data_IF_851917656115
#
_entry.id   IF_851917656115
#
_cell.length_a   1.000
_cell.length_b   1.000
_cell.length_c   1.000
_cell.angle_alpha   90.00
_cell.angle_beta   90.00
_cell.angle_gamma   90.00
#
_symmetry.space_group_name_H-M   'P 1'
#
loop_
_entity.id
_entity.type
_entity.pdbx_description
1 polymer ?
#
# COMPACT_ATOMS: atom_id res chain seq x y z
N UNK A 1 18.63 1.85 -19.78
CA UNK A 1 18.36 0.42 -19.20
C UNK A 1 16.57 0.06 -17.88
N UNK A 2 16.70 1.20 -17.31
CA UNK A 2 15.76 1.82 -16.04
C UNK A 2 14.70 2.37 -17.15
N UNK A 3 14.80 2.91 -17.78
CA UNK A 3 13.30 3.43 -18.34
C UNK A 3 12.94 2.29 -18.95
N UNK A 4 13.75 1.36 -20.16
CA UNK A 4 13.05 0.03 -20.67
C UNK A 4 12.26 -0.84 -19.62
N UNK A 5 12.84 -1.03 -18.77
CA UNK A 5 12.55 -1.67 -17.76
C UNK A 5 10.78 -1.30 -17.34
N UNK A 6 10.97 0.19 -16.73
CA UNK A 6 9.73 0.48 -16.39
C UNK A 6 8.39 0.18 -17.46
N UNK A 7 8.98 0.49 -19.07
CA UNK A 7 8.30 0.61 -19.73
C UNK A 7 7.46 -1.34 -20.18
N UNK A 8 8.06 -2.59 -19.62
CA UNK A 8 8.28 -3.88 -19.84
C UNK A 8 7.23 -4.33 -18.59
N UNK A 9 7.53 -3.72 -17.78
CA UNK A 9 6.96 -4.09 -16.04
C UNK A 9 5.62 -3.62 -16.37
N UNK A 10 5.66 -2.02 -16.77
CA UNK A 10 4.00 -1.95 -17.42
C UNK A 10 3.59 -2.73 -17.84
N UNK A 11 3.36 -2.67 -19.32
CA UNK A 11 3.48 -3.56 -20.52
C UNK A 11 2.50 -4.94 -19.58
N UNK A 12 3.58 -5.81 -18.82
CA UNK A 12 3.41 -6.88 -18.68
C UNK A 12 2.34 -7.00 -17.74
N UNK A 13 2.21 -6.22 -16.27
CA UNK A 13 0.98 -5.83 -15.80
C UNK A 13 0.07 -5.74 -16.09
N UNK A 14 -0.27 -4.23 -17.17
CA UNK A 14 -1.23 -3.93 -17.60
C UNK A 14 -1.75 -5.49 -18.51
N UNK A 15 -1.63 -6.18 -19.07
CA UNK A 15 -1.46 -7.52 -20.02
C UNK A 15 -1.82 -8.01 -18.77
N UNK A 16 -1.46 -8.67 -17.63
CA UNK A 16 -2.04 -10.11 -16.64
C UNK A 16 -3.06 -9.13 -16.14
N UNK A 17 -2.88 -7.85 -15.67
CA UNK A 17 -4.57 -7.55 -15.29
C UNK A 17 -5.86 -7.42 -16.35
N UNK A 18 -5.01 -7.38 -17.56
CA UNK A 18 -6.25 -7.53 -18.44
C UNK A 18 -6.50 -9.27 -18.79
N UNK A 19 -5.52 -10.18 -18.66
CA UNK A 19 -5.99 -11.12 -18.70
C UNK A 19 -7.22 -11.95 -17.26
N UNK A 20 -6.52 -11.59 -16.34
CA UNK A 20 -7.49 -11.67 -14.67
C UNK A 20 -8.75 -10.61 -15.33
N UNK A 21 -9.09 -9.67 -15.70
CA UNK A 21 -9.99 -8.91 -15.97
C UNK A 21 -11.33 -10.03 -16.80
N UNK A 22 -10.44 -10.45 -18.45
CA UNK A 22 -11.62 -10.83 -19.72
C UNK A 22 -11.74 -12.38 -19.21
N UNK A 23 -10.55 -12.96 -18.13
CA UNK A 23 -11.21 -14.87 -18.15
C UNK A 23 -12.40 -14.56 -16.98
N UNK A 24 -12.62 -13.62 -16.19
CA UNK A 24 -13.24 -13.63 -15.17
C UNK A 24 -12.99 -14.48 -13.88
N UNK A 25 -11.59 -14.26 -13.70
CA UNK A 25 -11.07 -14.99 -12.67
C UNK A 25 -11.66 -14.20 -11.07
N UNK A 26 -12.71 -14.75 -10.87
CA UNK A 26 -13.64 -14.32 -9.45
C UNK A 26 -13.87 -15.22 -8.54
N UNK A 27 -14.07 -15.31 -7.62
CA UNK A 27 -14.55 -15.91 -6.54
C UNK A 27 -15.87 -15.21 -6.36
N UNK A 28 -17.07 -15.94 -6.75
CA UNK A 28 -17.90 -15.50 -7.59
C UNK A 28 -19.05 -15.07 -6.48
N UNK A 29 -18.87 -16.04 -5.35
CA UNK A 29 -19.55 -15.90 -3.76
C UNK A 29 -19.17 -14.46 -3.32
N UNK A 30 -18.40 -14.13 -3.21
CA UNK A 30 -17.47 -12.97 -3.07
C UNK A 30 -18.10 -11.60 -3.79
N UNK A 31 -17.94 -11.76 -4.65
CA UNK A 31 -18.37 -10.50 -5.98
C UNK A 31 -20.04 -10.31 -5.51
N UNK A 32 -21.06 -10.86 -5.18
CA UNK A 32 -22.10 -10.90 -4.41
C UNK A 32 -21.68 -10.53 -3.32
N UNK A 33 -21.60 -10.91 -1.93
CA UNK A 33 -21.35 -10.39 -0.66
C UNK A 33 -20.84 -9.06 -0.52
N UNK A 34 -19.29 -8.56 -1.35
CA UNK A 34 -19.03 -6.95 -1.76
C UNK A 34 -20.39 -6.24 -2.21
N UNK A 35 -21.19 -6.56 -3.07
CA UNK A 35 -21.96 -5.29 -3.70
C UNK A 35 -23.24 -5.21 -2.44
N UNK A 36 -22.96 -6.24 -1.41
CA UNK A 36 -24.05 -6.11 -0.19
C UNK A 36 -23.60 -5.44 1.02
N UNK A 37 -22.39 -5.64 1.10
CA UNK A 37 -21.07 -4.84 2.41
C UNK A 37 -21.71 -3.17 2.19
N UNK A 38 -21.84 -3.38 3.68
CA UNK A 38 -22.12 -2.22 4.08
C UNK A 38 -21.22 -1.00 3.74
N UNK A 39 -19.89 -1.09 2.83
CA UNK A 39 -18.46 -0.26 2.51
C UNK A 39 -18.81 -0.29 0.96
N UNK A 40 -19.86 -1.32 0.39
CA UNK A 40 -19.67 -0.90 -0.94
C UNK A 40 -19.26 0.10 -1.53
N UNK A 41 -18.96 0.82 -1.99
CA UNK A 41 -18.94 1.77 -3.14
C UNK A 41 -19.60 1.68 -4.54
N UNK A 42 -19.69 0.08 -4.54
CA UNK A 42 -19.72 -0.65 -6.31
C UNK A 42 -21.10 -1.16 -6.28
N UNK A 43 -21.03 -0.83 -7.43
CA UNK A 43 -22.72 -1.65 -8.22
C UNK A 43 -22.69 -3.23 -8.78
N UNK A 44 -21.14 -3.23 -9.33
CA UNK A 44 -20.83 -4.59 -9.79
C UNK A 44 -19.91 -5.50 -9.51
N UNK A 45 -20.33 -6.85 -9.44
CA UNK A 45 -19.30 -7.97 -9.32
C UNK A 45 -17.97 -7.49 -9.81
N UNK A 46 -16.64 -7.57 -9.16
CA UNK A 46 -15.43 -6.57 -9.96
C UNK A 46 -14.35 -7.74 -8.54
N UNK A 47 -13.70 -8.21 -9.65
CA UNK A 47 -12.46 -9.48 -9.21
C UNK A 47 -11.63 -8.60 -7.97
N UNK A 48 -11.06 -8.80 -7.26
CA UNK A 48 -10.28 -8.36 -6.61
C UNK A 48 -8.73 -9.00 -6.49
N UNK A 49 -8.73 -9.59 -7.72
CA UNK A 49 -7.09 -10.48 -8.05
C UNK A 49 -6.09 -9.11 -8.68
N UNK A 50 -6.51 -8.01 -9.33
CA UNK A 50 -5.70 -7.48 -9.62
C UNK A 50 -4.20 -6.88 -9.05
N UNK A 51 -4.28 -6.99 -7.81
CA UNK A 51 -2.60 -6.82 -6.82
C UNK A 51 -2.03 -8.45 -6.96
N UNK A 52 -2.89 -9.43 -6.81
CA UNK A 52 -2.12 -10.83 -7.14
C UNK A 52 -1.32 -10.75 -8.81
N UNK A 53 -2.24 -10.24 -9.56
CA UNK A 53 -1.49 -9.85 -10.89
C UNK A 53 -0.23 -9.25 -11.20
N UNK A 54 -0.48 -7.74 -10.34
CA UNK A 54 0.97 -6.80 -10.22
C UNK A 54 1.89 -7.69 -9.62
N UNK A 55 1.71 -8.03 -8.41
CA UNK A 55 2.84 -8.79 -7.84
C UNK A 55 3.42 -9.99 -7.94
N UNK A 56 2.95 -11.52 -9.27
CA UNK A 56 3.38 -11.82 -9.88
C UNK A 56 4.24 -10.90 -11.27
N UNK A 57 3.86 -10.18 -12.25
CA UNK A 57 3.95 -9.62 -12.65
C UNK A 57 5.48 -8.39 -12.32
N UNK A 58 5.29 -8.71 -11.23
CA UNK A 58 6.65 -7.77 -10.67
C UNK A 58 8.01 -8.57 -10.23
N UNK A 59 7.55 -9.92 -9.87
CA UNK A 59 8.59 -10.95 -9.43
C UNK A 59 8.71 -11.71 -10.24
N UNK A 60 8.41 -11.44 -11.35
CA UNK A 60 9.36 -12.27 -12.89
C UNK A 60 10.64 -11.01 -12.94
N UNK A 61 10.23 -9.67 -12.53
CA UNK A 61 10.94 -9.27 -13.44
C UNK A 61 12.80 -9.15 -12.03
N UNK A 62 11.81 -9.16 -10.83
CA UNK A 62 12.43 -9.10 -9.62
C UNK A 62 13.57 -9.95 -9.57
N UNK A 63 12.77 -11.31 -10.22
CA UNK A 63 13.80 -12.58 -9.74
C UNK A 63 15.03 -12.49 -10.83
N UNK A 64 15.09 -12.01 -11.89
CA UNK A 64 17.09 -11.69 -12.46
C UNK A 64 17.17 -10.67 -11.72
N UNK A 65 17.29 -9.79 -10.48
CA UNK A 65 18.38 -9.26 -9.67
C UNK A 65 19.15 -10.18 -8.82
N UNK A 66 19.64 -9.94 -8.82
CA UNK A 66 20.54 -11.42 -8.31
C UNK A 66 21.65 -10.82 -6.95
N UNK A 67 20.56 -10.21 -6.07
CA UNK A 67 20.63 -8.94 -4.82
C UNK A 67 19.96 -10.25 -3.62
N UNK A 68 20.80 -10.44 -2.46
CA UNK A 68 20.21 -11.43 -1.43
C UNK A 68 19.30 -10.29 -0.71
N UNK A 69 19.89 -9.35 -0.35
CA UNK A 69 18.98 -8.65 0.23
C UNK A 69 17.22 -8.23 -0.57
N UNK A 70 17.39 -8.29 -1.32
CA UNK A 70 15.81 -8.03 -2.29
C UNK A 70 15.81 -9.46 -2.43
N UNK A 71 15.94 -10.52 -2.07
CA UNK A 71 15.51 -11.98 -2.05
C UNK A 71 14.91 -11.97 -0.78
N UNK A 72 15.73 -11.33 0.40
CA UNK A 72 15.68 -11.74 1.84
C UNK A 72 13.72 -10.54 1.70
N UNK A 73 13.55 -9.64 1.15
CA UNK A 73 12.77 -8.90 0.88
C UNK A 73 11.13 -9.07 0.48
N UNK A 74 11.45 -9.90 -0.50
CA UNK A 74 10.51 -10.77 -1.75
C UNK A 74 9.86 -11.95 -0.78
N UNK A 75 10.88 -12.18 0.36
CA UNK A 75 10.76 -14.07 1.32
C UNK A 75 9.91 -13.38 2.10
N UNK A 76 10.45 -12.15 2.92
CA UNK A 76 9.54 -11.37 4.32
C UNK A 76 8.32 -11.35 3.68
N UNK A 77 7.87 -10.94 2.67
CA UNK A 77 6.30 -10.94 2.25
C UNK A 77 5.53 -11.60 1.76
N UNK A 78 6.28 -12.82 1.47
CA UNK A 78 5.14 -14.52 1.76
C UNK A 78 4.22 -14.43 2.59
N UNK A 79 4.37 -14.15 4.03
CA UNK A 79 2.79 -14.38 4.92
C UNK A 79 1.92 -13.83 4.30
N UNK A 80 2.27 -12.27 4.31
CA UNK A 80 0.99 -11.23 4.31
C UNK A 80 0.43 -11.32 2.77
N UNK A 81 1.07 -11.92 1.82
CA UNK A 81 0.38 -12.07 0.31
C UNK A 81 -0.26 -13.31 0.37
N UNK A 82 0.13 -14.56 1.18
CA UNK A 82 -1.05 -15.90 1.27
C UNK A 82 -1.66 -15.27 1.82
N UNK A 83 -2.15 -14.89 3.18
CA UNK A 83 -2.84 -13.87 4.10
C UNK A 83 -4.00 -13.27 3.31
N UNK A 84 -3.71 -12.28 2.75
CA UNK A 84 -4.54 -11.08 1.64
C UNK A 84 -5.07 -12.02 0.61
N UNK A 85 -4.01 -12.99 0.03
CA UNK A 85 -4.77 -13.90 -1.22
C UNK A 85 -5.55 -14.72 -1.23
N UNK A 86 -5.65 -15.23 0.35
CA UNK A 86 -6.48 -16.20 0.80
C UNK A 86 -7.81 -15.43 0.95
N UNK A 87 -7.71 -14.02 1.36
CA UNK A 87 -9.43 -13.37 1.87
C UNK A 87 -9.61 -13.11 0.46
N UNK A 88 -9.01 -12.61 -0.82
CA UNK A 88 -9.29 -11.95 -2.06
C UNK A 88 -9.64 -13.31 -3.05
N UNK A 89 -9.83 -14.50 -2.46
CA UNK A 89 -10.33 -16.19 -2.85
C UNK A 89 -11.34 -16.36 -2.30
N UNK A 90 -11.56 -15.73 -0.88
CA UNK A 90 -13.28 -16.24 -0.90
C UNK A 90 -12.94 -16.77 0.27
N UNK A 91 -11.92 -17.21 1.13
CA UNK A 91 -11.28 -18.20 2.18
C UNK A 91 -11.73 -17.45 3.95
N UNK A 92 -12.32 -16.01 3.46
CA UNK A 92 -12.98 -15.42 4.86
C UNK A 92 -12.38 -15.11 5.84
N UNK A 93 -10.81 -14.36 5.68
CA UNK A 93 -9.73 -13.84 6.93
C UNK A 93 -9.77 -12.87 7.72
N UNK A 94 -9.98 -13.13 8.84
CA UNK A 94 -10.44 -12.25 9.81
C UNK A 94 -9.55 -11.18 9.84
N UNK A 95 -9.70 -9.54 9.63
CA UNK A 95 -8.61 -8.85 9.88
C UNK A 95 -7.97 -8.71 10.65
N UNK A 96 -8.04 -9.46 11.88
CA UNK A 96 -6.96 -9.86 12.70
C UNK A 96 -5.67 -10.69 12.39
N UNK A 97 -6.26 -11.54 11.25
CA UNK A 97 -5.63 -12.26 10.96
C UNK A 97 -4.49 -12.36 9.62
N UNK A 98 -4.65 -11.03 9.26
CA UNK A 98 -4.39 -10.51 8.36
C UNK A 98 -3.51 -9.43 8.82
N UNK A 99 -3.36 -8.98 10.14
CA UNK A 99 -2.46 -8.17 10.53
C UNK A 99 -1.21 -8.59 11.26
N UNK A 100 -1.91 -9.66 12.16
CA UNK A 100 -0.60 -11.07 12.79
C UNK A 100 -0.12 -11.53 11.31
N UNK A 101 -0.51 -11.39 10.47
CA UNK A 101 0.28 -12.40 9.03
C UNK A 101 1.27 -11.12 8.71
N UNK A 102 0.69 -9.78 8.98
CA UNK A 102 1.53 -8.84 8.74
C UNK A 102 2.71 -8.43 9.76
N UNK A 103 2.29 -8.60 10.75
CA UNK A 103 3.90 -9.03 11.97
C UNK A 103 4.49 -9.77 11.32
N UNK A 104 3.87 -11.10 11.14
CA UNK A 104 5.38 -12.20 11.21
C UNK A 104 5.99 -12.33 9.48
N UNK A 105 5.35 -11.12 8.83
CA UNK A 105 6.11 -10.74 7.14
C UNK A 105 7.44 -9.51 7.78
N UNK A 106 6.91 -8.83 9.11
CA UNK A 106 8.36 -7.86 9.84
C UNK A 106 8.92 -8.14 10.52
N UNK A 107 8.27 -9.48 11.21
CA UNK A 107 9.64 -10.58 11.66
C UNK A 107 10.45 -10.77 11.04
N UNK A 108 10.40 -11.96 10.03
CA UNK A 108 10.36 -12.53 9.03
C UNK A 108 11.78 -11.17 8.20
N UNK A 109 11.03 -10.16 7.90
CA UNK A 109 12.19 -9.61 7.75
C UNK A 109 13.23 -8.96 8.59
N UNK A 110 12.98 -8.65 9.88
CA UNK A 110 14.09 -8.36 10.59
C UNK A 110 14.93 -8.87 10.74
N UNK A 111 14.32 -11.25 10.91
CA UNK A 111 15.39 -11.85 11.12
C UNK A 111 16.39 -12.50 10.22
N UNK A 112 16.07 -12.19 8.62
CA UNK A 112 16.82 -11.94 7.15
C UNK A 112 17.87 -10.78 6.97
N UNK A 113 17.07 -9.70 7.18
CA UNK A 113 17.78 -8.35 6.93
C UNK A 113 18.89 -8.14 8.44
N UNK A 114 18.26 -8.53 9.38
CA UNK A 114 19.22 -7.86 10.71
C UNK A 114 18.95 -6.03 10.85
N UNK A 115 18.13 -5.88 9.95
CA UNK A 115 17.75 -4.31 10.37
C UNK A 115 16.24 -4.07 11.18
N UNK A 116 16.25 -3.06 11.94
CA UNK A 116 15.52 -2.44 12.49
C UNK A 116 15.44 -1.13 12.98
N UNK A 117 14.25 -0.71 13.20
CA UNK A 117 14.21 0.65 13.57
C UNK A 117 14.70 1.30 14.92
N UNK A 118 16.07 2.07 14.91
CA UNK A 118 16.48 2.28 16.16
C UNK A 118 16.62 3.73 16.27
N UNK A 119 16.20 4.65 15.54
CA UNK A 119 15.81 5.71 15.65
C UNK A 119 14.83 6.18 15.01
N UNK A 120 13.93 7.05 14.94
CA UNK A 120 12.61 7.46 14.12
C UNK A 120 12.84 9.13 14.53
N UNK A 121 13.75 10.06 14.94
CA UNK A 121 13.99 11.39 14.75
C UNK A 121 12.68 11.76 16.38
N UNK A 122 12.55 10.90 17.03
CA UNK A 122 11.49 11.63 18.21
C UNK A 122 12.53 11.41 19.59
N UNK A 123 12.90 12.56 20.27
CA UNK A 123 13.48 13.01 21.15
C UNK A 123 13.06 11.84 22.31
N UNK A 124 11.85 11.97 22.69
CA UNK A 124 10.92 10.61 23.72
C UNK A 124 11.57 9.22 23.23
N UNK A 125 11.23 8.98 22.08
CA UNK A 125 11.23 7.59 21.83
C UNK A 125 12.79 7.07 21.70
N UNK A 126 13.80 8.18 21.13
CA UNK A 126 14.90 7.38 20.76
C UNK A 126 15.70 6.62 21.70
N UNK A 127 15.52 7.48 22.99
CA UNK A 127 16.41 6.55 23.98
C UNK A 127 15.91 5.08 24.61
N UNK A 128 14.37 5.18 24.59
CA UNK A 128 13.82 3.65 24.26
C UNK A 128 13.88 2.89 23.23
N UNK A 129 14.42 3.06 21.96
CA UNK A 129 14.69 2.47 20.80
C UNK A 129 15.52 1.71 20.82
N UNK A 130 17.07 2.56 21.42
CA UNK A 130 18.29 2.09 21.83
C UNK A 130 18.07 0.57 22.45
N UNK A 131 17.01 0.11 23.27
CA UNK A 131 16.76 -1.62 23.54
C UNK A 131 16.39 -2.24 22.69
N UNK A 132 17.19 -3.16 22.20
CA UNK A 132 16.95 -4.16 20.64
C UNK A 132 15.30 -4.46 20.63
N UNK A 133 15.03 -5.60 22.17
CA UNK A 133 13.78 -5.80 22.02
C UNK A 133 12.50 -5.06 21.68
N UNK A 134 12.60 -4.08 22.32
CA UNK A 134 11.89 -2.57 22.09
C UNK A 134 11.63 -1.95 20.51
N UNK A 135 12.82 -2.12 20.07
CA UNK A 135 12.94 -1.62 18.71
C UNK A 135 12.47 -2.57 17.56
N UNK A 136 13.11 -4.02 17.80
CA UNK A 136 12.13 -4.86 17.06
C UNK A 136 10.58 -5.16 17.44
N UNK A 137 10.13 -4.99 18.62
CA UNK A 137 8.91 -5.05 18.87
C UNK A 137 8.18 -3.44 17.85
N UNK A 138 8.85 -2.38 18.25
CA UNK A 138 8.43 -1.47 17.53
C UNK A 138 8.04 -1.37 15.46
N UNK A 139 9.38 -1.62 15.51
CA UNK A 139 9.46 -1.75 14.08
C UNK A 139 8.46 -2.76 13.12
N UNK A 140 8.17 -4.14 14.21
CA UNK A 140 7.40 -5.07 13.69
C UNK A 140 5.87 -4.49 13.44
N UNK A 141 5.59 -3.78 14.69
CA UNK A 141 4.30 -3.04 14.91
C UNK A 141 4.15 -2.05 13.69
N UNK A 142 5.01 -0.89 13.51
CA UNK A 142 5.18 -0.03 12.50
C UNK A 142 4.94 -0.57 11.21
N UNK A 143 5.55 -1.41 10.86
CA UNK A 143 5.62 -1.73 9.53
C UNK A 143 4.11 -2.62 9.53
N UNK A 144 3.98 -3.52 10.32
CA UNK A 144 2.42 -3.55 10.40
C UNK A 144 1.23 -3.34 10.03
N UNK A 145 1.17 -1.85 10.68
CA UNK A 145 0.51 -0.71 10.80
C UNK A 145 0.30 -0.01 9.64
N UNK A 146 1.66 0.53 8.88
CA UNK A 146 1.73 0.79 7.85
C UNK A 146 1.17 0.17 6.70
N UNK A 147 1.65 -1.23 6.25
CA UNK A 147 0.84 -2.45 5.27
C UNK A 147 -0.94 -2.62 5.48
N UNK A 148 -1.18 -2.22 6.96
CA UNK A 148 -2.50 -2.34 6.80
C UNK A 148 -2.92 -1.24 6.22
N UNK A 149 -2.51 0.01 6.37
CA UNK A 149 -2.73 1.48 6.34
C UNK A 149 -3.29 1.73 5.05
N UNK A 150 -2.42 1.32 4.05
CA UNK A 150 -2.59 1.16 2.79
C UNK A 150 -4.12 0.08 2.14
N UNK A 151 -4.21 -1.20 2.56
CA UNK A 151 -5.32 -1.70 2.54
C UNK A 151 -6.37 -1.05 2.96
N UNK A 152 -6.45 -0.39 3.96
CA UNK A 152 -7.39 0.39 4.51
C UNK A 152 -7.97 2.19 3.80
N UNK A 153 -6.87 2.27 2.80
CA UNK A 153 -7.37 3.36 2.04
C UNK A 153 -7.94 2.83 0.26
N UNK A 154 -7.77 1.38 0.33
CA UNK A 154 -8.36 0.49 -0.75
C UNK A 154 -9.58 0.57 -0.67
N UNK A 155 -10.28 1.92 -0.75
CA UNK A 155 -11.68 2.08 -0.86
C UNK A 155 -12.74 2.52 -2.04
N UNK A 156 -11.78 3.34 -2.78
CA UNK A 156 -11.70 4.25 -4.05
C UNK A 156 -11.03 4.30 -5.37
N UNK A 157 -11.67 4.16 -6.21
CA UNK A 157 -11.20 3.61 -7.65
C UNK A 157 -9.62 4.82 -7.90
N UNK A 158 -8.63 3.86 -7.72
CA UNK A 158 -7.51 4.63 -8.18
C UNK A 158 -6.73 5.30 -6.80
N UNK A 159 -7.19 5.07 -5.64
CA UNK A 159 -6.40 5.84 -4.93
C UNK A 159 -5.69 5.45 -4.01
N UNK A 160 -5.61 3.94 -3.62
CA UNK A 160 -4.83 3.17 -3.42
C UNK A 160 -3.29 2.78 -4.26
N UNK A 161 -3.40 2.43 -5.56
CA UNK A 161 -2.67 2.24 -6.27
C UNK A 161 -2.38 3.48 -6.96
N UNK A 162 -2.68 4.93 -6.85
CA UNK A 162 -2.53 6.28 -7.04
C UNK A 162 -1.26 6.86 -5.85
N UNK A 163 -1.47 6.24 -4.36
CA UNK A 163 -1.05 6.56 -3.42
C UNK A 163 0.37 5.50 -3.06
N UNK A 164 0.23 4.18 -3.94
CA UNK A 164 1.54 3.13 -4.02
C UNK A 164 2.28 3.34 -5.17
N UNK A 165 2.07 4.58 -6.31
CA UNK A 165 2.68 4.87 -7.52
C UNK A 165 3.54 6.12 -6.98
N UNK A 166 3.04 6.92 -6.19
CA UNK A 166 3.54 8.67 -5.40
C UNK A 166 4.90 7.76 -4.08
N UNK A 167 4.42 6.77 -3.11
CA UNK A 167 5.30 6.25 -2.19
C UNK A 167 6.62 5.98 -3.08
N UNK A 168 5.84 5.07 -4.25
CA UNK A 168 7.16 4.11 -4.64
C UNK A 168 8.20 5.26 -5.85
N UNK A 169 7.47 6.25 -7.11
CA UNK A 169 8.54 6.91 -7.17
C UNK A 169 9.07 7.83 -6.03
N UNK A 170 8.41 8.30 -5.07
CA UNK A 170 9.28 9.01 -4.14
C UNK A 170 10.96 8.19 -3.00
N UNK A 171 10.25 7.09 -3.35
CA UNK A 171 11.59 5.93 -2.51
C UNK A 171 12.44 5.63 -4.07
N UNK A 172 11.58 5.62 -5.18
CA UNK A 172 12.69 5.48 -6.27
C UNK A 172 13.71 6.84 -6.56
N UNK A 173 13.24 7.77 -6.26
CA UNK A 173 14.27 9.07 -6.21
C UNK A 173 15.21 9.27 -5.17
N UNK A 174 14.50 8.98 -3.90
CA UNK A 174 15.45 8.74 -2.73
C UNK A 174 16.90 7.87 -2.76
N UNK A 175 16.53 6.23 -3.54
CA UNK A 175 17.25 5.44 -3.44
C UNK A 175 18.40 5.45 -4.77
N UNK A 176 17.87 6.35 -6.05
CA UNK A 176 18.64 6.90 -7.17
C UNK A 176 19.91 8.40 -6.30
N UNK A 177 19.29 8.81 -5.75
CA UNK A 177 19.96 9.82 -4.94
C UNK A 177 20.90 9.89 -3.58
N UNK A 178 20.74 8.84 -3.34
CA UNK A 178 21.75 8.15 -2.19
C UNK A 178 22.48 6.66 -3.24
N UNK A 179 22.63 6.73 -4.60
CA UNK A 179 23.22 5.43 -5.10
C UNK A 179 22.60 3.94 -4.90
N UNK A 180 21.50 3.73 -4.35
CA UNK A 180 20.98 2.59 -3.59
C UNK A 180 19.97 2.03 -5.12
N UNK A 181 21.17 1.34 -5.77
CA UNK A 181 20.43 1.32 -7.62
C UNK A 181 19.74 -0.39 -7.88
N UNK A 182 19.82 -0.86 -7.03
CA UNK A 182 19.15 -2.25 -6.76
C UNK A 182 17.42 -1.96 -6.02
N UNK A 183 17.69 -1.08 -5.10
CA UNK A 183 16.52 -0.85 -4.66
C UNK A 183 15.38 -0.03 -5.45
N UNK A 184 16.53 1.29 -5.70
CA UNK A 184 15.73 2.18 -7.39
C UNK A 184 15.59 1.29 -8.12
N UNK A 185 15.79 0.02 -8.58
CA UNK A 185 15.39 -0.83 -9.72
C UNK A 185 13.79 -1.50 -9.35
N UNK A 186 14.11 -1.79 -8.04
CA UNK A 186 12.90 -2.66 -7.73
C UNK A 186 11.84 -1.49 -7.47
N UNK A 187 11.97 -0.45 -6.92
CA UNK A 187 10.72 0.69 -6.62
C UNK A 187 10.52 0.91 -8.47
N UNK A 188 11.77 0.78 -9.49
CA UNK A 188 10.77 0.99 -10.81
C UNK A 188 9.89 0.31 -11.36
N UNK A 189 10.62 -1.17 -11.28
CA UNK A 189 9.57 -2.41 -11.31
C UNK A 189 8.30 -2.41 -10.28
N UNK A 190 8.19 -1.74 -8.84
CA UNK A 190 6.87 -1.73 -8.47
C UNK A 190 6.32 -1.02 -9.06
N UNK A 191 6.86 0.34 -9.80
CA UNK A 191 5.95 1.60 -9.91
C UNK A 191 5.48 1.34 -11.53
N UNK A 192 6.14 0.80 -12.47
CA UNK A 192 5.03 -0.15 -13.97
C UNK A 192 4.38 -0.56 -13.65
N UNK A 193 4.69 -1.90 -12.30
CA UNK A 193 3.71 -2.61 -11.85
C UNK A 193 2.33 -1.68 -11.58
N UNK A 194 2.07 -0.86 -10.83
CA UNK A 194 1.11 -0.43 -10.34
C UNK A 194 0.50 0.64 -10.67
N UNK A 195 1.57 1.28 -11.72
CA UNK A 195 0.73 1.91 -13.10
C UNK A 195 0.28 1.14 -13.98
N UNK A 196 0.27 0.30 -14.12
CA UNK A 196 -0.47 -0.74 -15.52
C UNK A 196 -1.63 -1.45 -14.84
N UNK A 197 -1.92 -1.62 -13.79
CA UNK A 197 -3.11 -1.76 -12.77
C UNK A 197 -3.80 -1.00 -12.95
N UNK A 198 -3.18 0.71 -12.49
CA UNK A 198 -4.16 1.92 -12.34
C UNK A 198 -4.49 2.05 -13.47
N UNK A 199 -4.19 2.26 -15.15
CA UNK A 199 -4.75 2.04 -16.28
C UNK A 199 -6.59 1.11 -16.34
N UNK A 200 -6.73 -0.35 -15.38
CA UNK A 200 -7.43 -1.11 -15.49
C UNK A 200 -8.29 0.03 -14.10
N UNK A 201 -7.95 0.18 -13.12
CA UNK A 201 -8.66 0.19 -11.95
C UNK A 201 -9.12 1.64 -11.97
N UNK A 202 -8.67 2.93 -12.28
CA UNK A 202 -9.12 4.27 -12.56
C UNK A 202 -9.44 4.56 -14.17
N UNK A 203 -10.15 5.09 -14.12
CA UNK A 203 -11.52 6.31 -13.01
C UNK A 203 -12.65 4.93 -12.89
N UNK A 204 -12.82 3.82 -13.86
CA UNK A 204 -13.84 2.87 -13.73
C UNK A 204 -14.11 1.78 -12.55
N UNK A 205 -12.84 1.60 -11.59
CA UNK A 205 -13.34 0.38 -11.12
C UNK A 205 -12.89 -1.22 -11.24
N UNK A 206 -12.62 -1.13 -12.95
CA UNK A 206 -12.86 -2.69 -13.47
C UNK A 206 -12.31 -4.02 -12.46
N UNK A 207 -11.22 -3.51 -12.26
CA UNK A 207 -10.58 -4.75 -11.57
C UNK A 207 -10.13 -3.99 -9.86
N UNK A 208 -10.00 -4.64 -8.56
CA UNK A 208 -9.62 -3.99 -8.00
C UNK A 208 -8.25 -4.59 -7.28
N UNK A 209 -7.18 -3.90 -6.17
CA UNK A 209 -5.60 -4.15 -6.05
C UNK A 209 -6.59 -5.38 -5.41
N UNK A 210 -7.09 -5.35 -4.01
CA UNK A 210 -7.47 -6.55 -3.51
C UNK A 210 -6.32 -6.75 -2.38
N UNK A 211 -6.34 -7.57 -1.22
CA UNK A 211 -6.27 -8.20 -0.15
C UNK A 211 -4.40 -8.19 0.19
N UNK A 212 -4.37 -8.70 -1.36
CA UNK A 212 -2.77 -9.29 -1.40
C UNK A 212 -1.89 -8.42 -2.12
N UNK A 213 -2.58 -7.34 -2.83
CA UNK A 213 -1.84 -6.61 -3.35
C UNK A 213 -1.40 -5.37 -2.42
N UNK A 214 -2.92 -4.91 -1.47
CA UNK A 214 -2.39 -3.21 -0.65
C UNK A 214 -1.28 -4.07 0.67
N UNK A 215 -1.55 -4.84 0.98
CA UNK A 215 -0.75 -5.33 1.79
C UNK A 215 0.71 -5.89 1.33
N UNK A 216 1.54 -6.00 0.13
CA UNK A 216 2.32 -6.87 -0.37
C UNK A 216 2.91 -5.44 -0.55
N UNK A 217 2.56 -4.62 -0.85
CA UNK A 217 3.00 -3.34 -1.63
C UNK A 217 3.57 -2.55 0.12
N UNK A 218 2.67 -2.64 0.59
CA UNK A 218 2.44 -1.91 1.88
C UNK A 218 3.33 -2.50 2.50
N UNK A 219 3.92 -3.91 2.61
CA UNK A 219 5.17 -4.39 3.06
C UNK A 219 6.34 -3.92 2.80
N UNK A 220 6.40 -4.76 1.49
CA UNK A 220 7.46 -4.29 0.22
C UNK A 220 8.17 -3.00 0.42
N UNK A 221 7.44 -1.38 0.05
CA UNK A 221 7.56 -0.04 0.64
C UNK A 221 8.09 0.14 1.62
N UNK A 222 7.33 -0.21 2.88
CA UNK A 222 7.94 0.17 3.96
C UNK A 222 9.18 -0.40 4.55
N UNK A 223 9.65 -1.68 3.91
CA UNK A 223 10.97 -2.18 3.99
C UNK A 223 11.60 -1.85 3.13
N UNK A 224 11.31 -1.20 2.26
CA UNK A 224 12.34 -0.24 1.59
C UNK A 224 13.02 0.88 2.03
N UNK A 225 11.94 1.86 2.83
CA UNK A 225 12.23 3.26 3.29
C UNK A 225 13.16 2.39 4.17
N UNK A 226 12.95 1.49 5.25
CA UNK A 226 13.33 1.27 6.46
C UNK A 226 15.01 0.89 6.33
N UNK A 227 15.01 0.06 5.05
CA UNK A 227 16.35 -0.40 4.56
C UNK A 227 17.36 0.80 4.38
N UNK A 228 17.28 1.35 3.80
CA UNK A 228 17.23 3.30 2.97
C UNK A 228 17.89 3.85 4.59
N UNK A 229 17.06 3.86 5.28
CA UNK A 229 17.19 5.01 6.35
C UNK A 229 18.27 3.94 7.40
N UNK A 230 18.13 2.59 7.37
CA UNK A 230 19.46 1.98 8.12
C UNK A 230 20.86 2.22 7.53
N UNK A 231 20.82 2.39 6.28
CA UNK A 231 21.63 2.66 5.13
C UNK A 231 22.52 3.79 5.03
N UNK A 232 21.30 4.87 5.43
CA UNK A 232 22.04 6.24 5.05
C UNK A 232 21.28 7.17 6.31
N UNK A 233 22.05 6.98 7.71
CA UNK A 233 21.30 8.00 8.69
C UNK A 233 20.67 9.11 8.53
N UNK A 234 21.56 9.56 8.02
CA UNK A 234 20.78 11.02 7.39
C UNK A 234 19.70 11.65 6.98
N UNK A 235 18.99 10.32 6.18
CA UNK A 235 17.68 10.46 5.86
C UNK A 235 16.86 10.55 6.99
N UNK A 236 16.12 11.68 7.45
CA UNK A 236 15.40 11.79 8.41
C UNK A 236 14.17 10.77 8.76
N UNK A 237 13.35 10.22 9.41
CA UNK A 237 12.29 9.75 9.35
C UNK A 237 11.13 10.43 8.98
N UNK A 238 10.97 11.56 9.47
CA UNK A 238 9.76 12.28 8.97
C UNK A 238 9.69 12.59 7.92
N UNK A 239 10.65 12.24 6.64
CA UNK A 239 10.84 12.55 5.46
C UNK A 239 9.76 11.64 4.87
N UNK A 240 10.67 10.08 5.98
CA UNK A 240 10.17 8.62 4.83
C UNK A 240 7.82 8.94 5.69
N UNK A 241 7.80 9.86 6.53
CA UNK A 241 6.86 10.11 7.39
C UNK A 241 5.51 10.78 6.54
N UNK A 242 6.49 12.21 6.07
CA UNK A 242 5.59 12.51 5.13
C UNK A 242 5.33 11.97 3.42
N UNK A 243 6.16 11.09 3.18
CA UNK A 243 5.49 10.11 2.15
C UNK A 243 4.90 9.10 2.18
N UNK A 244 4.33 8.66 3.98
CA UNK A 244 3.42 7.44 3.74
C UNK A 244 2.77 8.26 4.63
N UNK A 245 2.40 9.79 4.59
CA UNK A 245 1.14 10.77 5.65
C UNK A 245 0.15 10.38 5.24
N UNK A 246 -0.39 10.25 4.78
CA UNK A 246 -1.83 9.86 4.02
C UNK A 246 -2.42 8.71 4.56
N UNK A 247 -2.31 7.47 4.27
CA UNK A 247 -2.46 5.87 4.65
C UNK A 247 -2.23 5.97 6.01
N UNK A 248 -1.18 6.79 6.54
CA UNK A 248 -1.25 7.14 7.97
C UNK A 248 -1.95 7.52 8.69
N UNK A 249 -2.06 8.93 8.54
CA UNK A 249 -3.04 10.03 8.71
C UNK A 249 -4.45 9.26 8.61
N UNK A 250 -5.27 8.78 7.70
CA UNK A 250 -6.48 8.56 8.14
C UNK A 250 -6.75 7.22 8.60
N UNK A 251 -5.81 6.14 8.64
CA UNK A 251 -5.36 4.65 10.02
C UNK A 251 -5.75 5.89 11.42
N UNK A 252 -4.54 6.68 11.90
CA UNK A 252 -4.77 6.94 12.63
C UNK A 252 -5.84 7.93 13.20
N UNK A 253 -6.36 8.96 12.49
CA UNK A 253 -7.82 9.62 12.49
C UNK A 253 -9.20 8.97 12.53
N UNK A 254 -9.24 7.42 11.76
CA UNK A 254 -10.27 6.25 12.22
C UNK A 254 -10.18 5.35 13.43
N UNK A 255 -9.07 5.16 13.98
CA UNK A 255 -8.56 4.91 15.19
C UNK A 255 -9.02 5.79 16.52
N UNK A 256 -8.25 7.12 16.11
CA UNK A 256 -8.93 8.24 17.35
C UNK A 256 -10.64 8.57 17.15
N UNK A 257 -11.49 8.16 16.09
CA UNK A 257 -12.84 8.17 16.22
C UNK A 257 -13.43 7.62 16.98
N UNK A 258 -12.93 6.01 16.67
CA UNK A 258 -13.38 4.86 17.43
C UNK A 258 -13.29 5.01 19.13
N UNK A 259 -12.27 5.68 19.49
CA UNK A 259 -11.47 5.70 20.71
C UNK A 259 -13.00 6.64 21.50
N UNK A 260 -13.25 7.51 20.33
CA UNK A 260 -13.83 9.16 21.38
C UNK A 260 -15.14 8.44 21.15
N UNK A 261 -15.80 7.71 20.21
CA UNK A 261 -16.84 7.04 19.94
C UNK A 261 -17.15 6.23 20.69
N UNK A 262 -16.35 5.36 21.71
CA UNK A 262 -16.37 4.07 22.05
C UNK A 262 -16.99 2.36 21.40
N UNK A 263 -16.78 2.84 19.98
CA UNK A 263 -17.00 1.82 19.16
C UNK A 263 -15.69 0.69 19.10
N UNK A 264 -16.14 -0.74 18.80
CA UNK A 264 -15.25 -1.33 18.83
C UNK A 264 -14.49 -1.25 17.47
N UNK A 265 -12.87 -1.43 17.78
CA UNK A 265 -12.00 -1.45 16.25
C UNK A 265 -12.45 -2.41 15.53
N UNK A 266 -13.06 -3.50 15.27
CA UNK A 266 -12.89 -4.42 14.54
C UNK A 266 -14.60 -3.95 13.78
N UNK A 267 -15.27 -2.59 14.22
CA UNK A 267 -16.35 -2.53 13.06
C UNK A 267 -16.03 -1.72 12.16
N UNK A 268 -16.56 -2.10 11.25
CA UNK A 268 -17.17 -1.48 9.95
C UNK A 268 -17.04 0.33 10.00
N UNK A 269 -15.79 0.94 9.61
CA UNK A 269 -15.98 2.05 9.51
C UNK A 269 -16.53 3.15 7.95
N UNK A 270 -17.03 3.74 8.37
CA UNK A 270 -18.12 4.77 7.17
C UNK A 270 -17.32 5.57 6.70
N UNK A 271 -16.24 6.27 7.52
CA UNK A 271 -15.51 7.94 7.85
C UNK A 271 -14.40 7.92 7.76
N UNK A 272 -13.67 6.95 6.80
CA UNK A 272 -12.60 7.34 6.32
C UNK A 272 -12.76 8.41 5.27
N UNK A 273 -11.68 8.94 5.17
CA UNK A 273 -11.42 10.61 4.31
C UNK A 273 -11.72 10.65 3.29
N UNK A 274 -11.40 9.31 2.23
CA UNK A 274 -12.22 9.20 0.90
C UNK A 274 -13.50 9.05 0.71
N UNK A 275 -14.08 8.74 1.82
CA UNK A 275 -15.60 8.76 2.10
C UNK A 275 -16.16 9.61 2.52
N UNK A 276 -15.56 10.55 3.52
CA UNK A 276 -16.02 12.03 3.52
C UNK A 276 -15.80 12.93 2.06
N UNK A 277 -14.68 12.75 1.63
CA UNK A 277 -15.21 13.88 0.20
C UNK A 277 -15.76 13.24 -0.61
N UNK A 278 -15.83 11.77 -0.60
CA UNK A 278 -16.92 11.44 -2.03
C UNK A 278 -18.78 11.92 -1.41
N UNK A 279 -18.69 11.75 -0.28
CA UNK A 279 -20.01 12.07 0.68
C UNK A 279 -20.21 13.93 0.41
N UNK A 280 -19.39 14.53 0.60
CA UNK A 280 -19.58 16.31 0.34
C UNK A 280 -19.80 16.29 -1.28
N UNK A 281 -18.56 15.29 -1.91
CA UNK A 281 -19.42 15.79 -3.74
C UNK A 281 -20.68 15.62 -3.76
N UNK A 282 -21.38 14.69 -3.66
CA UNK A 282 -22.59 14.53 -3.52
C UNK A 282 -23.60 15.28 -3.02
N UNK A 283 -23.44 15.86 -1.85
CA UNK A 283 -23.96 16.49 -1.01
C UNK A 283 -24.23 18.19 -1.73
N UNK A 284 -22.80 18.55 -1.87
CA UNK A 284 -22.41 19.58 -2.39
C UNK A 284 -23.32 20.30 -3.60
N UNK A 285 -23.19 19.20 -4.39
CA UNK A 285 -23.34 19.25 -5.78
C UNK A 285 -25.28 18.89 -5.91
N UNK A 286 -25.74 19.02 -4.60
CA UNK A 286 -27.26 18.44 -4.82
C UNK A 286 -27.87 17.34 -5.20
N UNK A 287 -26.82 16.60 -5.75
CA UNK A 287 -27.28 15.23 -5.77
C UNK A 287 -26.49 15.42 -7.65
N UNK A 288 -26.06 16.10 -8.39
CA UNK A 288 -26.00 16.27 -9.88
C UNK A 288 -24.55 15.50 -10.20
N UNK A 289 -23.57 15.32 -9.00
CA UNK A 289 -22.67 13.89 -8.94
C UNK A 289 -23.15 12.78 -8.31
N UNK A 290 -23.53 11.92 -9.32
CA UNK A 290 -23.86 10.60 -8.66
C UNK A 290 -23.00 10.05 -7.74
N UNK A 291 -23.10 9.20 -7.06
CA UNK A 291 -21.95 8.27 -6.43
C UNK A 291 -20.83 7.65 -7.10
N UNK A 292 -21.10 7.00 -8.43
CA UNK A 292 -20.15 6.48 -9.28
C UNK A 292 -19.22 7.49 -10.31
N UNK A 293 -19.41 9.04 -9.86
CA UNK A 293 -18.56 9.80 -10.33
C UNK A 293 -18.02 10.36 -9.68
N UNK A 294 -18.34 10.54 -8.37
CA UNK A 294 -18.12 10.88 -7.00
C UNK A 294 -17.00 9.80 -6.57
N UNK A 295 -16.73 9.14 -6.70
CA UNK A 295 -15.92 7.90 -6.80
C UNK A 295 -14.57 8.47 -7.21
N UNK A 296 -13.88 8.36 -8.86
CA UNK A 296 -13.08 8.42 -9.08
C UNK A 296 -12.74 9.97 -9.02
N UNK A 297 -14.05 11.16 -8.86
CA UNK A 297 -13.45 12.48 -8.66
C UNK A 297 -13.05 12.49 -7.01
N UNK A 298 -13.44 11.51 -6.04
CA UNK A 298 -12.29 11.75 -4.87
C UNK A 298 -10.70 11.46 -5.03
N UNK A 299 -10.45 10.47 -6.07
CA UNK A 299 -9.27 10.41 -6.16
C UNK A 299 -8.56 11.50 -6.77
N UNK A 300 -8.75 12.07 -7.54
CA UNK A 300 -8.32 13.33 -8.29
C UNK A 300 -8.19 14.44 -7.46
N UNK A 301 -9.14 14.68 -6.26
CA UNK A 301 -8.70 15.73 -5.18
C UNK A 301 -7.58 15.40 -4.40
N UNK A 302 -7.77 14.08 -3.89
CA UNK A 302 -7.07 13.48 -2.61
C UNK A 302 -5.10 13.28 -3.34
N UNK A 303 -5.13 12.80 -4.38
CA UNK A 303 -3.67 12.39 -5.07
C UNK A 303 -2.56 13.63 -4.93
N UNK A 304 -2.99 14.79 -5.25
CA UNK A 304 -2.28 16.03 -5.55
C UNK A 304 -1.89 16.56 -3.89
N UNK A 305 -2.67 16.47 -3.17
CA UNK A 305 -2.36 16.51 -1.86
C UNK A 305 -1.42 15.76 -1.33
N UNK A 306 -1.54 14.00 -1.35
CA UNK A 306 -0.63 13.32 -1.13
C UNK A 306 0.70 13.71 -1.90
N UNK A 307 0.95 14.02 -3.22
CA UNK A 307 1.98 14.42 -4.23
C UNK A 307 2.93 15.32 -3.56
N UNK A 308 2.08 16.39 -3.00
CA UNK A 308 2.41 17.76 -2.79
C UNK A 308 3.06 17.24 -1.58
N UNK A 309 2.53 16.61 -0.64
CA UNK A 309 3.51 15.85 0.69
C UNK A 309 4.79 15.61 0.64
N UNK A 310 4.30 13.82 -0.04
CA UNK A 310 5.62 13.44 -0.36
C UNK A 310 6.24 13.60 -1.11
N UNK A 311 6.60 14.86 -2.04
CA UNK A 311 7.32 15.78 -2.44
C UNK A 311 8.24 16.36 -1.30
N UNK A 312 7.85 17.30 -0.70
CA UNK A 312 7.80 17.67 0.39
C UNK A 312 9.13 16.79 1.33
N UNK A 313 8.54 15.65 1.44
CA UNK A 313 9.47 14.92 2.43
C UNK A 313 10.84 14.20 1.73
N UNK A 314 10.67 14.49 0.60
CA UNK A 314 11.50 13.97 -0.66
C UNK A 314 12.65 14.74 -0.60
N UNK A 315 11.93 16.52 -0.69
CA UNK A 315 13.22 17.51 -0.89
C UNK A 315 13.31 17.71 0.41
N UNK A 316 12.82 17.64 0.97
CA UNK A 316 13.86 17.94 2.56
C UNK A 316 14.55 16.83 3.71
N UNK A 317 14.78 15.69 2.74
CA UNK A 317 14.73 14.47 3.43
C UNK A 317 16.10 14.24 4.66
N UNK A 318 17.06 15.45 4.54
CA UNK A 318 17.98 15.52 5.25
C UNK A 318 17.45 16.17 6.14
#
# INVERSE_FOLDING_TARGET
MLFITFFLIFLLSFGLVGLVYYFGIMSVQKANEAILAKQASHTKPTSRLGGVACIIASLILIFFIADKTIFFLILSALPVFIAGGLEDLGYNIKPTLRLFAAMISGAVAIYLTGVWLDNVDLTILTPVLTFPPIAISFTIFASAGVSNSINLIDGVNGLASGIIAIITGSLCFMCLYFGETQLATVCIILLGSILGFFAWNFPNGLIFLGDAGAYTFGHILTWISILLISKHPEISAWAIFCIFFWPIADTVSAIYRRQIKRTSINKPDRMHFHQLVMRVLVIRSDGRIPGNLANPLATIIILPVCAVVAFLGTIFMD
#
